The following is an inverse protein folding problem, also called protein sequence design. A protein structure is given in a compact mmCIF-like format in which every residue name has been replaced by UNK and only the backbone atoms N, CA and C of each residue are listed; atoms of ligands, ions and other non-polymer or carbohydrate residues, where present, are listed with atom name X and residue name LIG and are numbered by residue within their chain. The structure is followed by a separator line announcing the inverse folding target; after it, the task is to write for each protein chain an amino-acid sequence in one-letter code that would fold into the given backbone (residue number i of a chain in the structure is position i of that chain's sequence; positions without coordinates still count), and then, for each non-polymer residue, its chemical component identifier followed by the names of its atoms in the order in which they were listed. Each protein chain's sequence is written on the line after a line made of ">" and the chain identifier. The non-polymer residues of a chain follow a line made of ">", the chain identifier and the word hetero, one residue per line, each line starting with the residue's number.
data_IF_954566930574
#
_entry.id   IF_954566930574
#
_cell.length_a   1.000
_cell.length_b   1.000
_cell.length_c   1.000
_cell.angle_alpha   90.00
_cell.angle_beta   90.00
_cell.angle_gamma   90.00
#
_symmetry.space_group_name_H-M   'P 1'
#
loop_
_entity.id
_entity.type
_entity.pdbx_description
1 polymer ?
#
# COMPACT_ATOMS: atom_id res chain seq x y z
N UNK A 1 66.48 15.60 -12.98
CA UNK A 1 66.99 14.61 -13.95
C UNK A 1 66.98 13.68 -13.95
N UNK A 2 66.26 12.91 -14.76
CA UNK A 2 65.72 13.01 -16.06
C UNK A 2 66.33 11.41 -16.47
N UNK A 3 65.30 11.38 -17.05
CA UNK A 3 65.08 9.85 -17.99
C UNK A 3 65.89 9.23 -19.51
N UNK A 4 66.51 8.34 -19.90
CA UNK A 4 66.86 8.30 -21.25
C UNK A 4 67.25 6.89 -21.48
N UNK A 5 67.02 6.25 -22.72
CA UNK A 5 66.33 6.09 -24.04
C UNK A 5 66.44 4.70 -24.64
N UNK A 6 65.64 4.68 -25.61
CA UNK A 6 65.83 4.13 -26.72
C UNK A 6 66.11 2.99 -27.46
N UNK A 7 65.31 2.31 -28.43
CA UNK A 7 65.59 1.03 -28.97
C UNK A 7 64.43 -0.02 -29.57
N UNK A 8 63.78 0.19 -30.35
CA UNK A 8 63.64 0.52 -31.89
C UNK A 8 64.02 -0.92 -32.23
N UNK A 9 63.28 -1.72 -32.86
CA UNK A 9 63.28 -2.87 -33.70
C UNK A 9 62.10 -3.15 -34.22
N UNK A 10 62.38 -3.15 -35.71
CA UNK A 10 62.35 -4.21 -36.47
C UNK A 10 60.96 -3.39 -37.61
N UNK A 11 61.52 -2.50 -38.48
CA UNK A 11 60.40 -2.17 -39.75
C UNK A 11 61.11 -3.08 -40.56
N UNK A 12 60.17 -4.27 -41.57
CA UNK A 12 60.79 -5.17 -42.36
C UNK A 12 59.80 -6.05 -42.58
N UNK A 13 58.31 -5.66 -43.77
CA UNK A 13 58.17 -6.92 -44.15
C UNK A 13 57.31 -6.05 -45.44
N UNK A 14 58.28 -5.03 -46.52
CA UNK A 14 57.77 -4.23 -47.77
C UNK A 14 57.53 -5.33 -48.91
N UNK A 15 56.21 -5.01 -49.26
CA UNK A 15 56.42 -4.93 -50.71
C UNK A 15 55.23 -6.66 -51.03
N UNK A 16 53.88 -6.58 -51.55
CA UNK A 16 53.53 -6.95 -52.52
C UNK A 16 52.87 -5.94 -53.56
N UNK A 17 53.12 -5.60 -54.65
CA UNK A 17 53.05 -4.57 -55.25
C UNK A 17 51.70 -4.68 -55.70
N UNK A 18 50.95 -3.74 -56.08
CA UNK A 18 49.91 -3.67 -57.33
C UNK A 18 48.96 -4.61 -57.87
N UNK A 19 47.87 -4.07 -57.78
CA UNK A 19 46.89 -3.84 -59.47
C UNK A 19 45.41 -3.54 -58.40
N UNK A 20 44.94 -2.41 -59.14
CA UNK A 20 43.50 -2.14 -59.34
C UNK A 20 42.71 -1.38 -59.10
N UNK A 21 42.55 -0.39 -59.99
CA UNK A 21 40.77 0.61 -60.27
C UNK A 21 40.79 1.63 -59.21
N UNK A 22 40.19 2.85 -60.06
CA UNK A 22 39.77 3.55 -59.84
C UNK A 22 38.66 4.09 -59.26
N UNK A 23 37.77 4.65 -58.38
CA UNK A 23 36.42 5.51 -58.41
C UNK A 23 36.07 5.88 -57.16
N UNK A 24 36.97 7.09 -56.38
CA UNK A 24 35.25 8.55 -56.26
C UNK A 24 34.13 8.13 -55.25
N UNK A 25 34.03 8.58 -53.94
CA UNK A 25 32.88 9.23 -53.21
C UNK A 25 32.72 8.04 -52.32
N UNK A 26 32.95 8.57 -51.02
CA UNK A 26 31.84 9.32 -50.19
C UNK A 26 32.78 10.07 -49.11
N UNK A 27 33.12 11.78 -48.98
CA UNK A 27 33.13 11.60 -47.63
C UNK A 27 32.31 11.99 -46.35
N UNK A 28 32.17 10.23 -45.78
CA UNK A 28 31.38 10.20 -44.43
C UNK A 28 31.61 11.06 -43.68
N UNK A 29 30.61 12.29 -43.39
CA UNK A 29 30.92 13.24 -42.56
C UNK A 29 31.52 12.69 -41.19
N UNK A 30 32.75 13.20 -40.78
CA UNK A 30 33.22 13.27 -39.46
C UNK A 30 32.24 13.52 -38.70
N UNK A 31 31.72 12.34 -37.74
CA UNK A 31 31.53 12.80 -36.27
C UNK A 31 31.56 14.03 -35.55
N UNK A 32 30.89 14.95 -35.29
CA UNK A 32 31.04 16.18 -34.82
C UNK A 32 31.70 15.75 -33.49
N UNK A 33 32.89 16.47 -32.61
CA UNK A 33 33.17 16.37 -31.15
C UNK A 33 32.14 16.55 -30.38
N UNK A 34 31.84 15.94 -29.10
CA UNK A 34 30.55 15.51 -28.08
C UNK A 34 30.23 16.95 -27.62
N UNK A 35 30.99 17.96 -27.60
CA UNK A 35 30.81 19.05 -27.52
C UNK A 35 29.89 20.33 -28.22
N UNK A 36 30.33 20.02 -29.79
CA UNK A 36 29.62 20.69 -30.84
C UNK A 36 28.08 19.61 -30.78
N UNK A 37 28.21 18.52 -30.64
CA UNK A 37 26.80 18.37 -30.76
C UNK A 37 25.85 18.36 -29.57
N UNK A 38 26.64 18.62 -28.24
CA UNK A 38 25.41 19.33 -27.19
C UNK A 38 25.09 21.08 -27.51
N UNK A 39 25.79 21.75 -28.02
CA UNK A 39 25.76 22.60 -29.09
C UNK A 39 24.46 22.56 -30.22
N UNK A 40 24.69 21.46 -30.80
CA UNK A 40 23.83 21.44 -32.02
C UNK A 40 22.28 21.05 -31.58
N UNK A 41 21.44 21.15 -30.22
CA UNK A 41 20.68 21.06 -29.61
C UNK A 41 20.29 19.43 -30.51
N UNK A 42 20.29 18.70 -30.73
CA UNK A 42 20.03 17.25 -30.46
C UNK A 42 19.07 17.40 -31.57
N UNK A 43 19.02 17.18 -33.06
CA UNK A 43 17.92 16.51 -34.36
C UNK A 43 17.47 15.73 -33.83
N UNK A 44 16.55 15.48 -34.09
CA UNK A 44 15.12 14.74 -34.33
C UNK A 44 15.58 12.92 -34.02
N UNK A 45 14.78 12.28 -33.11
CA UNK A 45 15.38 11.03 -32.37
C UNK A 45 16.31 10.38 -31.52
N UNK A 46 17.23 11.59 -31.63
CA UNK A 46 18.75 11.72 -30.21
C UNK A 46 17.85 11.79 -29.45
N UNK A 47 16.53 12.73 -29.07
CA UNK A 47 16.39 13.55 -27.84
C UNK A 47 15.51 11.96 -27.49
N UNK A 48 14.72 11.31 -28.05
CA UNK A 48 13.94 10.31 -27.62
C UNK A 48 14.35 9.18 -27.23
N UNK A 49 15.78 8.82 -27.97
CA UNK A 49 16.45 7.68 -27.43
C UNK A 49 17.19 7.81 -26.27
N UNK A 50 17.72 9.33 -25.66
CA UNK A 50 18.32 9.76 -24.76
C UNK A 50 17.08 9.48 -23.59
N UNK A 51 16.17 10.17 -23.56
CA UNK A 51 15.55 9.93 -22.82
C UNK A 51 14.62 8.94 -22.34
N UNK A 52 14.51 8.12 -23.38
CA UNK A 52 14.38 6.69 -23.08
C UNK A 52 15.36 5.99 -22.05
N UNK A 53 16.88 5.72 -22.64
CA UNK A 53 17.56 5.58 -21.53
C UNK A 53 17.73 6.03 -20.27
N UNK A 54 17.21 7.48 -20.23
CA UNK A 54 17.19 8.04 -18.92
C UNK A 54 16.25 7.38 -18.03
N UNK A 55 15.11 6.88 -18.68
CA UNK A 55 13.84 6.57 -18.62
C UNK A 55 14.44 4.97 -17.76
N UNK A 56 14.67 4.82 -19.18
CA UNK A 56 15.37 3.04 -18.28
C UNK A 56 16.10 3.20 -16.72
N UNK A 57 17.11 4.07 -16.99
CA UNK A 57 17.99 3.88 -15.78
C UNK A 57 17.30 4.88 -14.42
N UNK A 58 16.69 5.31 -14.57
CA UNK A 58 15.75 5.66 -13.37
C UNK A 58 14.63 4.82 -13.20
N UNK A 59 14.04 3.90 -14.10
CA UNK A 59 13.38 2.43 -13.95
C UNK A 59 14.61 1.85 -12.91
N UNK A 60 15.81 1.23 -13.23
CA UNK A 60 16.49 0.73 -13.10
C UNK A 60 17.15 0.76 -11.57
N UNK A 61 16.92 2.32 -11.04
CA UNK A 61 17.72 2.88 -10.20
C UNK A 61 16.76 2.88 -8.90
N UNK A 62 14.68 2.94 -9.11
CA UNK A 62 14.04 2.51 -8.31
C UNK A 62 13.88 1.48 -7.41
N UNK A 63 14.26 0.22 -7.73
CA UNK A 63 13.98 -0.76 -6.85
C UNK A 63 15.68 -0.51 -5.42
N UNK A 64 16.20 0.18 -5.92
CA UNK A 64 17.77 0.23 -5.47
C UNK A 64 17.30 1.68 -4.30
N UNK A 65 16.43 2.41 -4.83
CA UNK A 65 15.89 3.47 -3.73
C UNK A 65 14.87 3.31 -3.16
N UNK A 66 14.25 2.25 -3.55
CA UNK A 66 12.85 1.36 -2.56
C UNK A 66 13.49 0.86 -1.22
N UNK A 67 14.89 -0.02 -1.76
CA UNK A 67 15.10 -1.15 -0.75
C UNK A 67 15.85 0.18 0.35
N UNK A 68 16.46 0.92 0.39
CA UNK A 68 17.21 1.90 0.88
C UNK A 68 16.15 2.55 1.76
N UNK A 69 14.75 3.01 1.03
CA UNK A 69 14.19 3.42 1.90
C UNK A 69 13.34 2.77 3.09
N UNK A 70 12.67 1.86 2.25
CA UNK A 70 12.25 0.18 3.46
C UNK A 70 13.06 0.55 4.76
N UNK A 71 14.04 0.26 4.45
CA UNK A 71 15.55 0.10 5.32
C UNK A 71 15.40 1.12 6.51
N UNK A 72 15.05 2.40 5.73
CA UNK A 72 14.97 4.08 7.13
C UNK A 72 13.74 4.11 7.63
N UNK A 73 12.54 3.42 6.65
CA UNK A 73 11.29 3.36 7.88
C UNK A 73 10.74 2.12 6.68
N UNK A 74 9.97 1.50 7.44
CA UNK A 74 9.51 -0.05 7.24
C UNK A 74 8.03 0.25 6.73
N UNK A 75 7.39 1.44 7.06
CA UNK A 75 6.26 2.13 6.80
C UNK A 75 6.05 2.92 6.22
N UNK A 76 6.74 3.49 5.38
CA UNK A 76 7.31 4.57 4.83
C UNK A 76 5.88 4.32 3.35
N UNK A 77 5.50 4.98 2.46
CA UNK A 77 4.62 5.06 1.74
C UNK A 77 5.17 4.29 -0.06
N UNK A 78 4.22 3.23 -0.41
CA UNK A 78 4.89 2.16 -1.54
C UNK A 78 5.16 3.23 -2.59
N UNK A 79 6.14 2.47 -3.43
CA UNK A 79 7.39 3.64 -4.45
C UNK A 79 6.06 4.23 -5.62
N UNK A 80 4.93 3.23 -5.72
CA UNK A 80 4.02 3.13 -6.97
C UNK A 80 3.24 4.29 -6.43
N UNK A 81 2.83 5.05 -5.09
CA UNK A 81 2.52 5.87 -4.53
C UNK A 81 3.47 7.49 -4.83
N UNK A 82 4.36 7.05 -4.36
CA UNK A 82 6.05 8.10 -4.83
C UNK A 82 5.77 8.19 -6.44
N UNK A 83 6.05 7.47 -7.10
CA UNK A 83 5.85 7.35 -8.40
C UNK A 83 4.93 8.42 -9.00
N UNK A 84 3.55 8.50 -8.89
CA UNK A 84 2.57 9.56 -9.47
C UNK A 84 1.35 9.77 -7.89
N UNK A 85 2.34 10.52 -7.07
CA UNK A 85 1.67 10.89 -5.96
C UNK A 85 -0.10 12.26 -6.58
N UNK A 86 0.26 12.87 -7.52
CA UNK A 86 -1.53 13.89 -7.72
C UNK A 86 -2.41 12.42 -8.19
N UNK A 87 -2.14 11.10 -8.91
CA UNK A 87 -3.08 10.02 -9.11
C UNK A 87 -3.20 9.45 -7.86
N UNK A 88 -2.34 9.20 -7.10
CA UNK A 88 -3.09 8.19 -6.16
C UNK A 88 -2.88 9.53 -4.48
N UNK A 89 -3.60 10.37 -4.78
CA UNK A 89 -3.53 11.64 -3.43
C UNK A 89 -4.79 11.21 -1.91
N UNK A 90 -5.19 10.37 -2.58
CA UNK A 90 -6.04 9.90 -1.96
C UNK A 90 -5.80 8.79 -1.17
N UNK A 91 -5.42 7.91 -1.97
CA UNK A 91 -4.84 6.35 -1.59
C UNK A 91 -4.04 6.68 -0.47
N UNK A 92 -2.89 7.92 -0.60
CA UNK A 92 -1.92 8.35 0.61
C UNK A 92 -2.60 8.83 1.41
N UNK A 93 -3.67 9.31 1.55
CA UNK A 93 -4.37 10.19 2.53
C UNK A 93 -5.15 8.89 3.62
N UNK A 94 -5.52 8.07 2.91
CA UNK A 94 -5.89 6.85 3.53
C UNK A 94 -4.65 5.99 4.64
N UNK A 95 -3.45 6.05 3.41
CA UNK A 95 -2.67 5.51 3.98
C UNK A 95 -2.15 5.80 4.92
N UNK A 96 -1.83 6.93 5.34
CA UNK A 96 -1.35 7.56 6.75
C UNK A 96 -2.38 7.61 7.68
N UNK A 97 -3.36 7.65 7.47
CA UNK A 97 -4.51 7.34 8.64
C UNK A 97 -4.79 5.60 8.94
N UNK A 98 -4.72 4.83 8.30
CA UNK A 98 -4.66 3.07 8.42
C UNK A 98 -3.41 3.22 9.56
N UNK A 99 -2.04 3.49 8.50
CA UNK A 99 -1.30 3.27 9.45
C UNK A 99 -1.09 3.90 10.79
N UNK A 100 -2.14 5.00 11.04
CA UNK A 100 -2.08 5.64 12.22
C UNK A 100 -2.50 5.16 13.55
N UNK A 101 -4.33 4.28 13.11
CA UNK A 101 -4.72 3.58 13.50
C UNK A 101 -4.49 2.56 14.10
N UNK A 102 -3.42 1.41 13.21
CA UNK A 102 -2.80 0.01 13.03
C UNK A 102 -1.62 0.55 14.19
N UNK A 103 -1.25 1.75 14.16
CA UNK A 103 -0.14 1.79 14.91
C UNK A 103 -0.47 1.81 16.76
N UNK A 104 -1.80 2.83 16.96
CA UNK A 104 -2.33 2.75 17.91
C UNK A 104 -2.79 1.46 18.57
N UNK A 105 -3.14 0.27 17.66
CA UNK A 105 -3.66 -0.93 17.79
C UNK A 105 -2.21 -1.73 18.15
N UNK A 106 -1.19 -1.40 17.99
CA UNK A 106 0.11 -2.35 18.48
C UNK A 106 0.06 -3.22 17.08
N UNK A 107 -0.98 -3.23 15.80
CA UNK A 107 -0.69 -4.39 15.03
C UNK A 107 0.09 -4.25 13.31
N UNK A 108 0.74 -3.18 13.90
CA UNK A 108 1.57 -2.58 12.71
C UNK A 108 2.57 -3.51 12.57
N UNK A 109 2.58 -4.53 10.97
CA UNK A 109 3.76 -5.07 11.31
C UNK A 109 4.45 -4.93 9.40
N UNK A 110 5.16 -4.59 8.99
CA UNK A 110 5.93 -4.35 7.58
C UNK A 110 5.39 -4.90 6.51
N UNK A 111 5.23 -6.53 7.07
CA UNK A 111 5.01 -7.81 6.35
C UNK A 111 3.96 -7.47 5.83
N UNK A 112 2.94 -6.76 6.09
CA UNK A 112 1.37 -6.36 5.80
C UNK A 112 1.47 -4.91 4.92
N UNK A 113 2.38 -4.77 4.49
CA UNK A 113 2.57 -3.16 3.75
C UNK A 113 1.92 -3.14 2.17
N UNK A 114 2.44 -4.00 1.73
CA UNK A 114 1.61 -4.66 0.00
C UNK A 114 -0.02 -4.57 0.34
N UNK A 115 -0.23 -4.92 1.29
CA UNK A 115 -1.84 -5.56 1.52
C UNK A 115 -1.99 -4.44 1.93
N UNK A 116 -2.50 -3.62 2.67
CA UNK A 116 -2.64 -2.49 3.23
C UNK A 116 -1.92 -1.42 2.04
N UNK A 117 -1.44 -1.35 0.64
CA UNK A 117 -1.29 -0.90 -0.16
C UNK A 117 -2.51 -0.72 -1.15
N UNK A 118 -3.16 -2.07 -1.29
CA UNK A 118 -3.78 -2.46 -2.39
C UNK A 118 -5.20 -1.99 -1.21
N UNK A 119 -5.43 -1.82 -0.11
CA UNK A 119 -6.13 -1.76 0.45
C UNK A 119 -6.63 -0.23 0.07
N UNK A 120 -5.56 0.50 0.07
CA UNK A 120 -5.92 1.86 -0.04
C UNK A 120 -5.99 2.30 -1.42
N UNK A 121 -5.43 1.98 -2.42
CA UNK A 121 -6.06 1.50 -3.68
C UNK A 121 -7.27 1.46 -4.12
N UNK A 122 -7.92 0.22 -3.09
CA UNK A 122 -9.26 0.09 -3.80
C UNK A 122 -10.20 1.13 -2.96
N UNK A 123 -9.96 1.79 -1.91
CA UNK A 123 -10.43 2.89 -1.18
C UNK A 123 -10.59 4.24 -2.20
N UNK A 124 -9.62 4.58 -2.81
CA UNK A 124 -9.43 5.54 -4.07
C UNK A 124 -10.78 5.11 -5.35
N UNK A 125 -10.39 3.96 -5.49
CA UNK A 125 -11.18 3.68 -6.87
C UNK A 125 -12.58 3.55 -6.17
N UNK A 126 -13.14 3.04 -4.98
CA UNK A 126 -14.80 3.18 -4.93
C UNK A 126 -14.55 4.52 -4.85
N UNK A 127 -14.39 5.47 -4.22
CA UNK A 127 -14.71 6.69 -3.99
C UNK A 127 -14.62 7.06 -5.04
N UNK A 128 -13.59 7.16 -6.48
CA UNK A 128 -13.80 7.51 -7.72
C UNK A 128 -15.15 6.96 -8.68
N UNK A 129 -15.07 5.95 -8.64
CA UNK A 129 -16.60 4.89 -8.79
C UNK A 129 -17.60 5.53 -8.10
N UNK A 130 -18.15 5.98 -7.43
CA UNK A 130 -19.34 6.52 -6.81
C UNK A 130 -19.06 8.11 -6.97
N UNK A 131 -18.16 8.96 -7.51
CA UNK A 131 -17.87 10.31 -7.87
C UNK A 131 -18.63 9.81 -9.35
N UNK A 132 -18.05 9.13 -10.16
CA UNK A 132 -18.77 9.04 -11.21
C UNK A 132 -20.36 8.50 -11.34
N UNK A 133 -20.67 7.70 -10.76
CA UNK A 133 -22.09 7.25 -10.69
C UNK A 133 -23.13 8.23 -9.99
N UNK A 134 -22.59 9.27 -9.33
CA UNK A 134 -23.09 10.17 -9.22
C UNK A 134 -23.41 11.32 -10.43
N UNK A 135 -22.50 11.64 -10.99
CA UNK A 135 -22.36 12.59 -12.37
C UNK A 135 -23.50 11.90 -13.39
N UNK A 136 -23.06 10.72 -13.63
CA UNK A 136 -23.51 10.21 -14.70
C UNK A 136 -25.14 9.27 -14.63
N UNK A 137 -25.23 8.70 -13.58
CA UNK A 137 -26.05 8.20 -13.49
C UNK A 137 -25.65 6.35 -13.48
N UNK A 138 -26.83 5.79 -13.09
CA UNK A 138 -26.60 4.47 -12.57
C UNK A 138 -26.77 3.23 -14.21
N UNK A 139 -27.50 4.56 -15.48
CA UNK A 139 -27.30 3.89 -16.64
C UNK A 139 -27.32 4.82 -17.98
N UNK A 140 -26.35 4.09 -18.99
CA UNK A 140 -25.90 5.11 -19.79
C UNK A 140 -26.75 4.38 -21.18
N UNK A 141 -27.26 5.62 -21.98
CA UNK A 141 -27.23 5.04 -23.10
C UNK A 141 -26.15 5.04 -24.00
N UNK A 142 -26.41 4.04 -24.78
CA UNK A 142 -25.45 3.62 -25.90
C UNK A 142 -26.19 3.59 -27.25
N UNK A 143 -25.59 4.37 -28.17
CA UNK A 143 -26.28 3.59 -29.42
C UNK A 143 -25.40 2.43 -30.09
N UNK A 144 -26.30 1.69 -30.59
CA UNK A 144 -25.89 0.17 -31.35
C UNK A 144 -25.72 0.89 -32.76
N UNK A 145 -24.68 0.20 -33.43
CA UNK A 145 -24.71 0.16 -34.84
C UNK A 145 -25.71 0.24 -36.07
N UNK A 146 -27.07 -0.39 -35.22
CA UNK A 146 -28.47 -0.54 -36.29
C UNK A 146 -29.25 0.50 -35.96
N UNK A 147 -28.15 2.22 -35.15
CA UNK A 147 -29.17 3.09 -35.21
C UNK A 147 -29.85 3.25 -33.59
N UNK A 148 -30.46 1.92 -33.31
CA UNK A 148 -30.81 1.86 -31.62
C UNK A 148 -30.03 2.53 -30.66
N UNK A 149 -31.21 3.06 -29.84
CA UNK A 149 -30.22 3.37 -28.45
C UNK A 149 -30.68 2.74 -27.22
N UNK A 150 -30.00 2.10 -26.56
CA UNK A 150 -29.73 1.06 -25.50
C UNK A 150 -30.04 1.22 -23.94
N UNK A 151 -30.13 1.17 -23.31
CA UNK A 151 -29.89 1.57 -21.95
C UNK A 151 -28.86 0.32 -21.30
N UNK A 152 -27.70 0.84 -21.13
CA UNK A 152 -26.50 -0.21 -20.55
C UNK A 152 -26.27 0.30 -19.28
N UNK A 153 -26.17 -0.90 -17.94
CA UNK A 153 -25.64 -0.44 -16.84
C UNK A 153 -24.71 0.59 -16.67
N UNK A 154 -23.93 1.31 -16.03
CA UNK A 154 -22.49 1.92 -16.04
C UNK A 154 -21.61 1.14 -15.55
N UNK A 155 -20.43 0.91 -16.49
CA UNK A 155 -19.28 -0.40 -15.52
C UNK A 155 -18.77 0.45 -14.55
N UNK A 156 -18.97 1.97 -14.12
CA UNK A 156 -18.14 1.89 -12.79
C UNK A 156 -19.05 1.23 -12.00
N UNK A 157 -20.33 0.56 -12.05
CA UNK A 157 -21.01 0.09 -10.98
C UNK A 157 -20.25 -1.62 -10.72
N UNK A 158 -20.13 -2.00 -11.52
CA UNK A 158 -19.07 -3.46 -11.91
C UNK A 158 -17.40 -3.20 -10.83
N UNK A 159 -17.11 -1.69 -11.49
CA UNK A 159 -15.47 -1.20 -10.51
C UNK A 159 -16.13 -1.02 -9.12
N UNK A 160 -17.09 -0.61 -8.43
CA UNK A 160 -17.38 0.07 -7.56
C UNK A 160 -17.75 -1.05 -6.78
N UNK A 161 -18.02 -2.64 -6.66
CA UNK A 161 -18.72 -3.69 -6.25
C UNK A 161 -16.93 -4.17 -6.30
N UNK A 162 -16.22 -4.55 -7.76
CA UNK A 162 -15.16 -5.22 -7.00
C UNK A 162 -14.24 -4.25 -6.06
N UNK A 163 -14.23 -2.90 -5.97
CA UNK A 163 -13.41 -2.15 -4.98
C UNK A 163 -14.09 -2.73 -3.63
N UNK A 164 -15.05 -2.61 -3.76
CA UNK A 164 -15.88 -2.82 -2.05
C UNK A 164 -15.58 -4.59 -1.99
N UNK A 165 -15.63 -5.31 -2.88
CA UNK A 165 -15.00 -6.77 -2.03
C UNK A 165 -13.70 -6.79 -1.37
N UNK A 166 -12.84 -5.86 -2.23
CA UNK A 166 -11.53 -5.85 -1.76
C UNK A 166 -11.39 -5.58 -0.54
N UNK A 167 -12.03 -3.81 -0.32
CA UNK A 167 -11.63 -3.43 0.52
C UNK A 167 -12.34 -4.30 1.60
N UNK A 168 -13.57 -4.47 1.83
CA UNK A 168 -13.95 -5.55 2.98
C UNK A 168 -12.80 -6.38 3.33
N UNK A 169 -12.95 -7.27 2.76
CA UNK A 169 -11.79 -8.66 2.42
C UNK A 169 -10.39 -7.97 3.48
N UNK A 170 -9.74 -7.02 2.88
CA UNK A 170 -8.72 -6.71 3.55
C UNK A 170 -9.10 -5.48 4.86
N UNK A 171 -10.16 -5.16 4.91
CA UNK A 171 -10.79 -4.75 6.74
C UNK A 171 -10.51 -6.12 7.02
N UNK A 172 -11.25 -7.16 6.95
CA UNK A 172 -11.11 -8.16 7.76
C UNK A 172 -9.60 -8.91 8.01
N UNK A 173 -8.85 -9.19 7.20
CA UNK A 173 -7.45 -9.17 7.02
C UNK A 173 -6.84 -8.27 8.29
N UNK A 174 -7.15 -7.19 8.79
CA UNK A 174 -6.20 -6.18 9.63
C UNK A 174 -6.94 -5.96 10.64
N UNK A 175 -8.35 -6.47 10.82
CA UNK A 175 -9.55 -6.15 11.85
C UNK A 175 -9.56 -5.25 12.28
N UNK A 176 -9.87 -4.17 10.80
CA UNK A 176 -10.48 -2.57 10.73
C UNK A 176 -11.87 -3.04 10.75
N UNK A 177 -12.61 -3.98 10.86
CA UNK A 177 -14.03 -4.70 11.18
C UNK A 177 -14.60 -4.31 12.80
N UNK A 178 -15.91 -3.47 12.60
CA UNK A 178 -16.30 -3.00 13.95
C UNK A 178 -16.52 -4.63 14.97
N UNK A 179 -16.97 -5.30 14.29
CA UNK A 179 -17.33 -6.82 14.39
C UNK A 179 -16.20 -7.43 15.28
N UNK A 180 -14.74 -7.05 14.58
CA UNK A 180 -13.57 -7.86 15.02
C UNK A 180 -13.26 -7.22 16.72
N UNK A 181 -13.45 -5.69 16.59
CA UNK A 181 -13.33 -5.83 18.06
C UNK A 181 -14.48 -5.95 18.90
N UNK A 182 -15.86 -6.16 18.84
CA UNK A 182 -16.23 -6.88 19.36
C UNK A 182 -16.12 -8.13 19.68
N UNK A 183 -15.55 -9.04 19.09
CA UNK A 183 -15.14 -10.57 18.97
C UNK A 183 -13.49 -10.15 20.07
N UNK A 184 -12.61 -9.57 20.16
CA UNK A 184 -11.82 -9.65 20.88
C UNK A 184 -12.29 -9.07 22.60
N UNK A 185 -13.50 -8.17 22.47
CA UNK A 185 -13.96 -7.98 24.08
C UNK A 185 -14.52 -9.41 24.61
N UNK A 186 -15.18 -9.82 23.63
CA UNK A 186 -15.94 -11.35 23.96
C UNK A 186 -15.00 -12.47 24.40
N UNK A 187 -13.75 -12.17 23.89
CA UNK A 187 -12.50 -13.19 24.19
C UNK A 187 -11.82 -12.53 25.32
N UNK A 188 -11.55 -11.42 25.64
CA UNK A 188 -11.13 -10.53 27.01
C UNK A 188 -11.91 -10.93 27.80
N UNK A 189 -13.28 -10.89 27.56
CA UNK A 189 -14.24 -11.29 28.73
C UNK A 189 -14.72 -12.65 29.39
N UNK A 190 -14.74 -13.43 28.63
CA UNK A 190 -14.60 -14.71 28.61
C UNK A 190 -13.65 -14.91 29.63
N UNK A 191 -12.06 -14.88 28.90
CA UNK A 191 -10.88 -15.10 29.85
C UNK A 191 -10.42 -14.57 30.92
N UNK A 192 -11.16 -13.07 30.99
CA UNK A 192 -11.59 -12.62 32.83
C UNK A 192 -12.50 -13.32 33.80
N UNK A 193 -13.23 -14.08 33.21
CA UNK A 193 -14.70 -14.64 33.40
C UNK A 193 -13.96 -16.22 34.41
N UNK A 194 -12.53 -16.81 33.27
CA UNK A 194 -12.19 -17.96 33.82
C UNK A 194 -11.07 -17.45 34.78
N UNK A 195 -10.27 -16.45 34.86
CA UNK A 195 -9.34 -16.07 35.57
C UNK A 195 -9.53 -16.11 37.37
N UNK A 196 -10.11 -16.57 38.03
CA UNK A 196 -9.76 -16.36 39.25
C UNK A 196 -10.16 -18.13 39.84
N UNK A 197 -10.17 -18.99 38.66
CA UNK A 197 -10.70 -20.63 38.93
C UNK A 197 -9.89 -21.21 38.72
N UNK A 198 -8.49 -21.18 38.30
CA UNK A 198 -7.39 -22.17 38.11
C UNK A 198 -5.70 -21.72 38.99
N UNK A 199 -5.84 -20.37 40.39
CA UNK A 199 -5.42 -19.94 40.96
C UNK A 199 -5.87 -20.18 42.18
N UNK A 200 -6.10 -21.33 43.26
CA UNK A 200 -5.76 -21.20 44.37
C UNK A 200 -4.80 -20.94 45.11
N UNK A 201 -4.85 -19.08 45.65
CA UNK A 201 -3.75 -18.82 46.51
C UNK A 201 -4.38 -19.67 47.94
N UNK A 202 -3.31 -20.15 48.68
CA UNK A 202 -3.82 -20.73 49.89
C UNK A 202 -4.66 -19.11 50.99
N UNK A 203 -5.36 -19.68 51.30
CA UNK A 203 -5.50 -18.94 52.58
C UNK A 203 -4.65 -18.02 53.07
N UNK A 204 -4.23 -16.54 53.18
CA UNK A 204 -3.92 -15.95 53.53
C UNK A 204 -5.16 -14.98 54.65
N UNK A 205 -5.44 -15.68 55.86
CA UNK A 205 -6.63 -15.21 56.93
C UNK A 205 -6.73 -13.17 56.81
N UNK A 206 -8.10 -12.91 57.11
CA UNK A 206 -7.97 -11.64 57.56
C UNK A 206 -8.04 -11.32 58.52
N UNK A 207 -6.85 -9.91 58.69
CA UNK A 207 -6.37 -9.39 60.11
C UNK A 207 -7.48 -8.38 60.26
N UNK A 208 -7.89 -8.18 61.14
CA UNK A 208 -8.82 -7.56 61.83
C UNK A 208 -8.20 -5.67 61.87
N UNK A 209 -9.53 -5.08 61.62
CA UNK A 209 -9.52 -3.74 62.21
C UNK A 209 -9.21 -2.72 61.16
N UNK A 210 -10.73 -1.89 60.97
CA UNK A 210 -10.93 -0.31 60.55
C UNK A 210 -12.70 -0.81 60.33
N UNK A 211 -13.33 -0.21 61.48
CA UNK A 211 -14.80 0.67 61.16
C UNK A 211 -14.84 1.49 59.65
N UNK A 212 -15.51 1.46 59.16
CA UNK A 212 -15.85 1.78 57.35
C UNK A 212 -17.49 2.01 57.61
N UNK A 213 -18.16 3.11 57.20
CA UNK A 213 -19.47 3.67 57.48
C UNK A 213 -20.45 1.92 56.56
N UNK A 214 -21.67 2.26 56.92
CA UNK A 214 -22.60 1.56 55.97
C UNK A 214 -22.89 2.22 55.06
N UNK A 215 -22.41 1.42 53.58
CA UNK A 215 -22.85 1.58 51.87
C UNK A 215 -24.68 1.25 51.65
N UNK A 216 -24.62 2.09 51.42
CA UNK A 216 -26.45 1.77 50.66
C UNK A 216 -26.02 0.44 49.82
N UNK A 217 -27.13 -0.29 49.96
CA UNK A 217 -27.26 -1.38 49.15
C UNK A 217 -27.77 -1.45 47.81
N UNK A 218 -26.70 -1.07 47.02
CA UNK A 218 -26.66 -1.19 45.40
C UNK A 218 -26.33 -2.63 45.16
N UNK A 219 -27.57 -3.04 44.76
CA UNK A 219 -28.42 -3.72 43.83
C UNK A 219 -27.16 -5.20 43.33
N UNK A 220 -27.29 -5.89 44.24
CA UNK A 220 -26.55 -7.54 43.75
C UNK A 220 -27.44 -7.96 42.83
N UNK A 221 -26.46 -7.88 41.62
CA UNK A 221 -26.98 -8.65 40.16
C UNK A 221 -27.50 -10.10 40.04
N UNK A 222 -27.28 -10.40 41.30
CA UNK A 222 -27.72 -12.03 41.67
C UNK A 222 -29.10 -11.85 41.92
N UNK A 223 -29.39 -10.55 42.92
CA UNK A 223 -30.80 -10.66 43.22
C UNK A 223 -31.99 -10.00 42.58
N UNK A 224 -31.77 -9.91 41.38
CA UNK A 224 -32.94 -9.64 39.89
C UNK A 224 -33.73 -10.78 40.13
N UNK A 225 -32.53 -12.13 39.94
CA UNK A 225 -33.62 -13.23 39.29
C UNK A 225 -34.47 -14.16 40.79
N UNK A 226 -33.98 -13.62 41.98
CA UNK A 226 -34.94 -14.13 43.21
C UNK A 226 -36.46 -12.96 43.06
N UNK A 227 -36.76 -11.89 42.32
CA UNK A 227 -37.67 -10.75 42.71
C UNK A 227 -38.56 -11.05 41.41
N UNK A 228 -38.28 -12.57 40.49
CA UNK A 228 -39.62 -13.16 39.70
C UNK A 228 -40.17 -14.44 40.35
N UNK A 229 -39.37 -14.61 41.51
CA UNK A 229 -40.25 -15.98 42.26
C UNK A 229 -41.64 -15.51 42.99
N UNK A 230 -42.38 -15.14 42.64
CA UNK A 230 -43.85 -15.04 43.41
C UNK A 230 -44.39 -16.02 43.97
N UNK A 231 -44.40 -15.85 45.24
CA UNK A 231 -45.62 -16.88 46.03
C UNK A 231 -46.56 -17.67 45.10
N UNK A 232 -46.42 -19.05 45.39
CA UNK A 232 -47.91 -19.30 45.09
C UNK A 232 -49.29 -18.97 45.62
N UNK A 233 -50.47 -18.79 44.81
CA UNK A 233 -51.05 -18.22 45.30
C UNK A 233 -52.36 -19.67 46.23
N UNK A 234 -51.95 -19.12 47.28
CA UNK A 234 -52.59 -20.44 48.02
C UNK A 234 -52.34 -20.37 49.64
N UNK A 235 -52.27 -19.62 50.21
CA UNK A 235 -51.97 -19.51 51.56
C UNK A 235 -52.17 -18.04 52.21
N UNK A 236 -53.51 -18.00 52.43
CA UNK A 236 -54.09 -17.09 53.65
C UNK A 236 -54.84 -18.26 54.39
N UNK A 237 -53.68 -18.22 55.78
CA UNK A 237 -53.72 -18.16 57.58
C UNK A 237 -52.82 -18.28 58.12
#
# INVERSE_FOLDING_TARGET
>A
MDPAPAGEVGVLLREIFATGFFWRTEVGRRKDAPALQAAKGFPGKRRAKVMKAAADLAAKAQPAADQVATARDPFAAPSMFRQAPAYYARALEVWSDTIRGLRVMGRLDSRYSPSIAIYCVAVQEWEAACKHIRQNGFTMKVKRTTGDTWLRPNPMLDVRSAAESTIRDKAKEFGLSPLFDQDLLRVQSFNRSQGDLFNPEPDAAPALGGEAPPRPAAEDPMDLMNRADSAPPGKLN
#
